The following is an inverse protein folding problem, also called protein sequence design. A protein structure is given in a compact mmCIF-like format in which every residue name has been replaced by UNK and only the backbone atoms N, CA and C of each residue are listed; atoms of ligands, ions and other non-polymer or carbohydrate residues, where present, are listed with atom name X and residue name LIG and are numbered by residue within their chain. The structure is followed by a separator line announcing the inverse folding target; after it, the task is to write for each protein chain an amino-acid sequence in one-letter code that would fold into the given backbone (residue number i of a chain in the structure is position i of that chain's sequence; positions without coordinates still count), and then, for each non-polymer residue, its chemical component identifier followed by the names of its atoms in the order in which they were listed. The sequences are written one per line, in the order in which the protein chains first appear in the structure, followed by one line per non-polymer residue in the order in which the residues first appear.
data_IF_667399225596
#
_entry.id   IF_667399225596
#
_cell.length_a   1.000
_cell.length_b   1.000
_cell.length_c   1.000
_cell.angle_alpha   90.00
_cell.angle_beta   90.00
_cell.angle_gamma   90.00
#
_symmetry.space_group_name_H-M   'P 1'
#
loop_
_entity.id
_entity.type
_entity.pdbx_description
1 polymer ?
#
# COMPACT_ATOMS: atom_id res chain seq x y z
N UNK A 1 4.35 8.18 -7.61
CA UNK A 1 4.26 9.22 -6.31
C UNK A 1 4.00 8.47 -4.79
N UNK A 2 4.88 8.83 -3.93
CA UNK A 2 4.53 8.44 -2.62
C UNK A 2 3.00 8.79 -2.36
N UNK A 3 2.69 9.43 -3.01
CA UNK A 3 1.01 9.94 -2.45
C UNK A 3 0.03 7.98 -2.62
N UNK A 4 0.86 7.50 -3.78
CA UNK A 4 -0.32 6.40 -3.87
C UNK A 4 -0.08 5.62 -2.91
N UNK A 5 1.17 5.22 -1.95
CA UNK A 5 0.82 4.90 -0.95
C UNK A 5 0.78 5.19 0.24
N UNK A 6 1.13 6.44 0.35
CA UNK A 6 0.39 7.10 1.65
C UNK A 6 -0.92 7.71 2.03
N UNK A 7 -1.52 7.70 0.77
CA UNK A 7 -3.00 8.23 0.84
C UNK A 7 -3.51 6.98 1.62
N UNK A 8 -3.89 5.65 1.06
CA UNK A 8 -4.66 4.60 2.13
C UNK A 8 -3.67 4.37 3.44
N UNK A 9 -2.46 4.42 3.43
CA UNK A 9 -1.61 4.50 4.99
C UNK A 9 -2.26 5.03 5.80
N UNK A 10 -3.11 6.55 5.15
CA UNK A 10 -3.19 7.70 6.01
C UNK A 10 -4.48 7.51 6.33
N UNK A 11 -5.07 6.73 5.49
CA UNK A 11 -6.89 6.09 5.96
C UNK A 11 -6.52 4.69 7.55
N UNK A 12 -6.16 4.34 6.94
CA UNK A 12 -5.64 3.25 7.89
C UNK A 12 -5.23 3.61 9.32
N UNK A 13 -4.57 4.66 9.13
CA UNK A 13 -3.34 5.25 10.62
C UNK A 13 -4.65 6.35 11.67
N UNK A 14 -5.84 6.84 11.15
CA UNK A 14 -6.43 7.58 10.78
C UNK A 14 -5.90 9.23 10.98
N UNK A 15 -4.74 9.38 10.36
CA UNK A 15 -3.79 10.64 10.13
C UNK A 15 -5.02 12.05 9.70
N UNK A 16 -4.91 12.67 10.58
CA UNK A 16 -6.42 13.95 10.54
C UNK A 16 -7.59 13.63 11.24
N UNK A 17 -7.55 12.23 11.50
CA UNK A 17 -8.88 11.95 11.87
C UNK A 17 -8.92 10.80 13.46
N UNK A 18 -7.67 11.94 14.45
CA UNK A 18 -7.82 11.68 15.92
C UNK A 18 -5.74 11.46 15.90
N UNK A 19 -5.20 11.36 14.79
CA UNK A 19 -3.86 11.30 14.76
C UNK A 19 -3.08 12.33 13.89
N UNK A 20 -1.78 12.59 13.83
CA UNK A 20 -0.98 13.36 12.69
C UNK A 20 0.27 13.21 12.44
N UNK A 21 1.07 13.30 11.44
CA UNK A 21 2.43 13.54 11.28
C UNK A 21 3.17 14.02 12.11
N UNK A 22 4.19 13.71 13.07
CA UNK A 22 4.55 14.88 14.10
C UNK A 22 6.42 14.96 13.74
N UNK A 23 6.64 14.00 13.24
CA UNK A 23 8.19 14.03 13.00
C UNK A 23 8.45 13.36 11.49
N UNK A 24 9.53 13.80 10.68
CA UNK A 24 9.92 13.13 9.46
C UNK A 24 11.71 12.80 9.27
N UNK A 25 12.08 11.72 8.88
CA UNK A 25 13.21 12.04 8.28
C UNK A 25 13.24 11.08 7.11
N UNK A 26 14.37 11.85 6.55
CA UNK A 26 14.33 11.06 5.20
C UNK A 26 15.68 11.30 4.32
N UNK A 27 16.60 10.35 3.94
CA UNK A 27 17.98 10.16 3.24
C UNK A 27 17.88 9.54 1.79
N UNK A 28 18.35 10.66 1.21
CA UNK A 28 18.58 9.82 -0.17
C UNK A 28 20.00 9.51 -0.64
N UNK A 29 19.75 7.97 -1.78
CA UNK A 29 21.17 7.85 -2.38
C UNK A 29 21.39 9.03 -3.09
N UNK A 30 22.49 8.51 -3.50
CA UNK A 30 23.71 9.40 -4.57
C UNK A 30 22.60 9.21 -5.75
N UNK A 31 22.71 10.36 -6.71
CA UNK A 31 21.99 10.25 -8.27
C UNK A 31 22.97 9.95 -9.22
N UNK A 32 22.41 9.01 -9.66
CA UNK A 32 23.18 8.02 -10.64
C UNK A 32 22.32 8.01 -12.04
N UNK A 33 21.57 7.31 -11.99
CA UNK A 33 20.20 7.10 -13.15
C UNK A 33 19.81 8.02 -13.61
N UNK A 34 19.47 8.66 -12.47
CA UNK A 34 18.39 10.42 -13.60
C UNK A 34 19.41 11.17 -14.05
N UNK A 35 20.54 11.03 -14.15
CA UNK A 35 21.57 11.92 -14.55
C UNK A 35 21.70 11.21 -16.31
N UNK A 36 22.27 9.53 -16.01
CA UNK A 36 22.46 9.02 -16.75
C UNK A 36 21.45 8.90 -18.13
N UNK A 37 20.53 8.77 -17.45
CA UNK A 37 18.88 9.24 -18.40
C UNK A 37 18.70 9.95 -19.35
N UNK A 38 19.10 11.56 -18.76
CA UNK A 38 18.96 12.65 -19.25
C UNK A 38 20.08 12.44 -20.51
N UNK A 39 21.40 12.13 -20.06
CA UNK A 39 22.33 12.49 -20.84
C UNK A 39 21.87 11.28 -22.31
N UNK A 40 21.75 10.07 -21.59
CA UNK A 40 21.17 9.57 -22.98
C UNK A 40 20.17 9.65 -23.96
N UNK A 41 19.43 10.28 -23.37
CA UNK A 41 17.68 11.10 -24.24
C UNK A 41 17.98 12.23 -24.88
N UNK A 42 18.58 13.28 -24.53
CA UNK A 42 18.95 15.03 -24.91
C UNK A 42 20.08 14.86 -25.15
N UNK A 43 21.29 14.05 -25.24
CA UNK A 43 22.64 14.23 -25.06
C UNK A 43 23.21 15.67 -24.08
N UNK A 44 22.41 16.30 -23.39
CA UNK A 44 22.46 17.01 -22.03
C UNK A 44 23.40 16.49 -20.80
N UNK A 45 24.49 17.04 -20.20
CA UNK A 45 25.22 16.60 -18.34
C UNK A 45 24.04 17.52 -17.67
N UNK A 46 23.20 17.22 -17.06
CA UNK A 46 22.45 18.30 -15.78
C UNK A 46 23.95 17.60 -14.72
N UNK A 47 24.36 18.63 -14.50
CA UNK A 47 25.46 19.24 -13.29
C UNK A 47 24.72 19.10 -11.96
N UNK A 48 23.51 19.45 -11.88
CA UNK A 48 22.86 19.50 -10.27
C UNK A 48 21.65 18.75 -10.05
N UNK A 49 21.48 17.85 -10.64
CA UNK A 49 20.39 16.77 -9.99
C UNK A 49 20.13 16.23 -8.87
N UNK A 50 18.89 16.87 -8.01
CA UNK A 50 18.97 16.68 -6.99
C UNK A 50 18.31 15.53 -6.67
N UNK A 51 17.52 14.71 -6.95
CA UNK A 51 16.72 13.58 -6.38
C UNK A 51 18.11 12.66 -6.81
N UNK A 52 17.73 12.00 -5.31
CA UNK A 52 18.39 10.29 -4.94
C UNK A 52 17.65 9.55 -6.04
N UNK A 53 18.53 8.46 -6.43
CA UNK A 53 17.71 7.04 -6.82
C UNK A 53 16.76 6.50 -6.63
N UNK A 54 17.10 6.41 -4.30
CA UNK A 54 16.24 6.01 -3.56
C UNK A 54 16.41 7.08 -2.77
N UNK A 55 14.93 7.49 -2.47
CA UNK A 55 14.23 8.12 -1.25
C UNK A 55 14.31 6.94 -0.13
N UNK A 56 14.46 7.15 1.07
CA UNK A 56 13.66 6.15 2.09
C UNK A 56 13.65 7.01 3.38
N UNK A 57 12.28 7.32 3.38
CA UNK A 57 11.83 7.96 4.75
C UNK A 57 10.80 7.12 5.76
N UNK A 58 11.71 7.89 7.06
CA UNK A 58 10.46 7.19 8.27
C UNK A 58 9.83 8.59 9.01
N UNK A 59 8.54 8.31 8.82
CA UNK A 59 7.95 9.45 9.81
C UNK A 59 7.02 8.79 10.82
N UNK A 60 7.16 9.57 12.01
CA UNK A 60 6.42 8.82 13.49
C UNK A 60 5.50 10.08 13.47
N UNK A 61 3.91 9.45 13.81
CA UNK A 61 3.01 10.30 14.22
C UNK A 61 2.89 10.42 15.78
N UNK A 62 2.01 11.54 16.04
CA UNK A 62 1.71 11.74 17.29
C UNK A 62 1.57 10.79 18.31
N UNK A 63 0.60 9.30 18.11
CA UNK A 63 -0.22 8.56 18.91
C UNK A 63 1.21 7.67 18.76
N UNK A 64 2.44 7.44 18.27
CA UNK A 64 3.66 6.61 18.43
C UNK A 64 3.17 5.88 17.23
N UNK A 65 3.15 5.43 16.09
CA UNK A 65 3.14 4.71 15.05
C UNK A 65 4.05 5.62 14.06
N UNK A 66 4.27 4.99 13.46
CA UNK A 66 5.55 4.61 12.32
C UNK A 66 5.18 4.70 10.74
N UNK A 67 5.34 5.42 10.24
CA UNK A 67 5.88 5.11 8.40
C UNK A 67 6.78 4.99 8.07
N UNK A 68 7.47 3.60 7.13
CA UNK A 68 8.62 3.10 6.37
C UNK A 68 8.43 3.71 4.88
N UNK A 69 8.85 4.60 4.19
CA UNK A 69 8.55 4.76 2.98
C UNK A 69 9.84 4.97 1.49
N UNK A 70 9.91 3.80 1.24
CA UNK A 70 11.14 3.67 -0.13
C UNK A 70 10.34 4.38 -1.35
N UNK A 71 10.85 4.93 -1.89
CA UNK A 71 10.70 5.36 -3.13
C UNK A 71 11.57 5.45 -4.11
N UNK A 72 11.70 4.75 -5.49
CA UNK A 72 12.36 4.49 -6.23
C UNK A 72 11.79 4.07 -7.50
N UNK A 73 12.30 4.96 -8.81
CA UNK A 73 11.57 4.84 -10.10
C UNK A 73 12.41 5.18 -10.85
N UNK A 74 14.35 4.71 -10.70
CA UNK A 74 14.96 5.45 -11.54
C UNK A 74 16.33 3.64 -11.58
N UNK A 75 16.02 2.84 -10.81
CA UNK A 75 16.38 1.38 -11.21
C UNK A 75 15.83 0.53 -11.53
N UNK A 76 16.47 -0.22 -12.04
CA UNK A 76 16.05 -1.55 -12.75
C UNK A 76 15.47 -2.82 -11.56
N UNK A 77 13.97 -2.66 -11.08
CA UNK A 77 14.07 -3.69 -10.88
C UNK A 77 12.19 -4.44 -10.84
N UNK A 78 12.09 -5.60 -10.31
CA UNK A 78 10.26 -5.54 -10.60
C UNK A 78 9.52 -5.01 -10.14
N UNK A 79 8.69 -4.90 -10.86
CA UNK A 79 7.35 -3.69 -10.38
C UNK A 79 6.68 -4.17 -9.12
N UNK A 80 7.19 -3.20 -8.10
CA UNK A 80 6.40 -3.28 -6.79
C UNK A 80 6.18 -1.97 -6.47
N UNK A 81 4.54 -2.77 -5.82
CA UNK A 81 3.68 -0.90 -4.70
C UNK A 81 3.82 -2.01 -3.84
N UNK A 82 5.37 -2.67 -2.72
CA UNK A 82 4.81 -3.47 -1.31
C UNK A 82 4.14 -2.49 -0.44
N UNK A 83 3.62 -2.95 -0.08
CA UNK A 83 2.78 -2.16 0.88
C UNK A 83 2.49 -3.34 2.05
N UNK A 84 2.98 -2.83 3.54
CA UNK A 84 3.02 -3.67 4.69
C UNK A 84 2.37 -3.14 5.44
N UNK A 85 1.06 -3.40 6.61
CA UNK A 85 0.57 -2.70 7.71
C UNK A 85 1.16 -4.01 8.95
N UNK A 86 1.74 -3.63 9.61
CA UNK A 86 1.93 -3.92 11.19
C UNK A 86 1.13 -3.32 12.22
N UNK A 87 -0.48 -4.25 12.54
CA UNK A 87 -0.87 -4.03 13.48
C UNK A 87 -0.74 -4.50 14.98
N UNK A 88 -1.39 -4.47 16.24
CA UNK A 88 -1.31 -5.33 17.70
C UNK A 88 -2.09 -6.79 17.40
N UNK A 89 -3.11 -7.31 16.36
CA UNK A 89 -3.81 -8.02 16.24
C UNK A 89 -3.68 -8.42 14.89
N UNK A 90 -2.76 -8.00 13.80
CA UNK A 90 -3.01 -8.56 12.57
C UNK A 90 -2.22 -7.76 11.53
N UNK A 91 -1.79 -8.47 10.41
CA UNK A 91 -0.46 -8.54 9.69
C UNK A 91 -1.36 -8.05 8.20
N UNK A 92 -0.94 -7.63 7.60
CA UNK A 92 -1.70 -7.57 6.07
C UNK A 92 -0.23 -7.01 4.85
N UNK A 93 -0.37 -7.94 3.88
CA UNK A 93 1.21 -7.46 2.71
C UNK A 93 0.72 -7.93 1.53
N UNK A 94 1.14 -7.01 0.58
CA UNK A 94 0.77 -6.54 -0.74
C UNK A 94 2.16 -6.25 -1.58
N UNK A 95 2.74 -7.96 -2.40
CA UNK A 95 3.68 -7.52 -3.08
C UNK A 95 5.05 -7.93 -2.49
N UNK A 96 5.50 -8.86 -2.66
CA UNK A 96 5.50 -9.92 -3.72
C UNK A 96 4.58 -10.81 -3.97
N UNK A 97 4.17 -10.81 -2.55
CA UNK A 97 3.07 -12.11 -2.10
C UNK A 97 1.47 -11.13 -1.21
N UNK A 98 0.37 -11.54 -1.51
CA UNK A 98 -0.54 -11.21 -1.08
C UNK A 98 -0.73 -12.12 0.19
N UNK A 99 -0.57 -11.57 1.37
CA UNK A 99 -0.54 -12.47 2.97
C UNK A 99 -0.89 -11.67 3.76
N UNK A 100 -1.72 -12.06 4.35
CA UNK A 100 -2.35 -11.67 5.91
C UNK A 100 -2.18 -13.07 6.78
N UNK A 101 -2.22 -12.43 8.34
CA UNK A 101 -2.16 -13.09 9.39
C UNK A 101 -2.88 -12.15 10.49
N UNK A 102 -3.91 -13.17 11.49
CA UNK A 102 -4.78 -12.37 12.45
C UNK A 102 -4.47 -13.11 13.46
N UNK A 103 -4.28 -13.00 14.82
CA UNK A 103 -4.73 -13.15 15.79
C UNK A 103 -5.52 -14.42 15.89
N UNK A 104 -5.75 -15.60 16.57
CA UNK A 104 -7.31 -16.20 16.00
C UNK A 104 -8.32 -15.21 16.89
N UNK A 105 -8.00 -14.98 17.81
CA UNK A 105 -8.99 -14.50 18.99
C UNK A 105 -9.69 -13.30 18.09
N UNK A 106 -9.28 -12.80 16.77
CA UNK A 106 -9.63 -11.55 16.14
C UNK A 106 -10.54 -12.06 14.73
N UNK A 107 -10.70 -12.96 14.89
CA UNK A 107 -11.57 -13.88 13.61
C UNK A 107 -12.50 -13.83 13.96
N UNK A 108 -13.39 -13.63 13.21
CA UNK A 108 -15.43 -13.38 13.46
C UNK A 108 -15.91 -15.15 13.28
N UNK A 109 -15.86 -15.88 14.49
CA UNK A 109 -16.24 -17.20 14.26
C UNK A 109 -17.57 -17.34 13.21
N UNK A 110 -18.32 -16.32 12.99
CA UNK A 110 -19.54 -16.66 12.70
C UNK A 110 -19.34 -16.23 10.78
N UNK A 111 -17.86 -16.12 10.69
CA UNK A 111 -17.22 -15.88 9.03
C UNK A 111 -16.59 -17.01 8.64
N UNK A 112 -15.83 -17.23 9.43
CA UNK A 112 -14.78 -18.60 9.27
C UNK A 112 -14.86 -20.04 10.37
N UNK A 113 -15.74 -20.67 10.10
CA UNK A 113 -16.04 -21.99 10.33
C UNK A 113 -14.47 -22.96 10.96
N UNK A 114 -13.25 -22.74 10.20
CA UNK A 114 -12.24 -23.44 10.48
C UNK A 114 -10.81 -22.64 11.53
N UNK A 115 -11.41 -21.51 11.94
CA UNK A 115 -10.01 -20.90 12.98
C UNK A 115 -9.34 -21.88 14.16
N UNK A 116 -9.87 -22.76 14.28
CA UNK A 116 -8.97 -23.62 15.24
C UNK A 116 -7.57 -23.77 15.23
N UNK A 117 -7.24 -23.90 13.80
CA UNK A 117 -6.32 -23.80 13.48
C UNK A 117 -5.00 -22.78 12.68
N UNK A 118 -5.90 -21.37 13.33
CA UNK A 118 -5.01 -20.01 12.83
C UNK A 118 -3.92 -19.95 13.79
N UNK A 119 -2.80 -19.58 13.73
CA UNK A 119 -2.25 -18.83 14.55
C UNK A 119 -1.50 -17.62 14.18
N UNK A 120 -1.03 -16.90 15.13
CA UNK A 120 -0.79 -15.64 15.21
C UNK A 120 1.00 -15.39 14.07
N UNK A 121 1.22 -16.12 13.78
CA UNK A 121 2.59 -15.97 12.86
C UNK A 121 2.47 -17.09 11.99
N UNK A 122 1.52 -17.53 11.29
CA UNK A 122 1.23 -18.05 10.02
C UNK A 122 0.07 -17.13 8.92
N UNK A 123 0.74 -16.98 7.82
CA UNK A 123 -0.14 -16.58 6.79
C UNK A 123 -1.90 -17.36 6.53
N UNK A 124 -2.83 -16.44 6.74
CA UNK A 124 -4.22 -17.05 6.93
C UNK A 124 -4.45 -17.87 5.55
N UNK A 125 -5.42 -19.10 5.35
CA UNK A 125 -5.40 -20.00 4.62
C UNK A 125 -6.10 -19.49 3.61
N UNK A 126 -6.18 -19.72 2.76
CA UNK A 126 -6.69 -19.12 1.58
C UNK A 126 -8.34 -19.36 1.19
N UNK A 127 -8.80 -20.59 1.71
CA UNK A 127 -10.52 -20.50 1.74
C UNK A 127 -10.80 -19.59 3.03
N UNK A 128 -10.17 -19.33 4.64
CA UNK A 128 -10.27 -18.61 5.44
C UNK A 128 -10.09 -16.77 4.52
N UNK A 129 -9.03 -16.50 3.93
CA UNK A 129 -8.71 -15.32 3.11
C UNK A 129 -9.76 -15.09 2.58
N UNK A 130 -10.07 -15.59 1.59
CA UNK A 130 -11.14 -15.80 0.80
C UNK A 130 -12.60 -15.19 1.50
N UNK A 131 -13.05 -15.78 2.23
CA UNK A 131 -14.02 -15.57 3.05
C UNK A 131 -14.31 -13.92 3.97
N UNK A 132 -13.16 -13.96 4.27
CA UNK A 132 -13.04 -12.49 4.95
C UNK A 132 -12.79 -11.51 4.30
N UNK A 133 -12.00 -11.30 2.79
CA UNK A 133 -11.94 -10.75 1.63
C UNK A 133 -13.60 -10.48 1.17
N UNK A 134 -14.68 -11.21 1.43
CA UNK A 134 -16.11 -11.11 0.63
C UNK A 134 -16.46 -10.47 1.69
N UNK A 135 -16.66 -10.52 3.27
CA UNK A 135 -17.06 -10.03 3.88
C UNK A 135 -16.81 -8.77 4.11
N UNK A 136 -15.43 -8.37 3.95
CA UNK A 136 -15.33 -7.23 4.26
C UNK A 136 -14.91 -5.82 3.27
N UNK A 137 -15.15 -6.76 2.09
CA UNK A 137 -15.56 -5.97 0.62
C UNK A 137 -16.27 -4.86 0.77
N UNK A 138 -15.66 -3.65 0.66
CA UNK A 138 -16.22 -2.21 0.40
C UNK A 138 -17.38 -2.09 -0.58
N UNK A 139 -18.47 -1.29 0.04
CA UNK A 139 -19.67 -1.67 -0.21
C UNK A 139 -19.98 -1.17 -1.86
N UNK A 140 -19.03 0.14 -1.94
CA UNK A 140 -19.43 0.72 -3.48
C UNK A 140 -18.71 0.01 -4.37
N UNK A 141 -17.72 -0.98 -3.95
CA UNK A 141 -17.13 -1.95 -4.94
C UNK A 141 -17.86 -3.41 -4.78
N UNK A 142 -18.88 -3.77 -4.51
CA UNK A 142 -20.07 -4.84 -4.07
C UNK A 142 -20.88 -4.35 -5.45
N UNK A 143 -21.36 -2.70 -5.55
CA UNK A 143 -22.35 -2.21 -6.53
C UNK A 143 -21.62 -2.03 -7.40
N UNK A 144 -20.69 -1.84 -7.71
CA UNK A 144 -20.20 -1.51 -9.14
C UNK A 144 -19.34 -2.55 -9.61
N UNK A 145 -18.70 -3.47 -9.31
CA UNK A 145 -17.66 -4.25 -9.89
C UNK A 145 -18.21 -4.56 -10.90
N UNK A 146 -19.40 -5.58 -11.32
CA UNK A 146 -19.59 -5.63 -12.86
C UNK A 146 -19.91 -4.43 -13.50
N UNK A 147 -20.26 -3.60 -13.47
CA UNK A 147 -19.99 -2.30 -14.32
C UNK A 147 -18.49 -1.68 -14.38
N UNK A 148 -17.70 -1.79 -13.32
CA UNK A 148 -16.45 -1.28 -13.44
C UNK A 148 -15.64 -2.24 -14.10
N UNK A 149 -15.88 -3.54 -14.26
CA UNK A 149 -15.36 -4.31 -14.94
C UNK A 149 -15.60 -4.27 -16.31
N UNK A 150 -16.64 -3.54 -16.89
CA UNK A 150 -16.83 -3.52 -18.48
C UNK A 150 -16.41 -2.33 -18.80
N UNK A 151 -16.42 -1.38 -18.21
CA UNK A 151 -16.05 0.33 -18.71
C UNK A 151 -14.60 0.16 -18.43
N UNK A 152 -14.09 -0.75 -17.71
CA UNK A 152 -12.16 -0.93 -17.59
C UNK A 152 -11.65 0.36 -17.06
N UNK A 153 -10.53 0.78 -17.12
CA UNK A 153 -10.05 1.70 -16.62
C UNK A 153 -9.22 0.93 -15.11
N UNK A 154 -7.19 0.39 -15.21
CA UNK A 154 -7.23 -0.10 -14.27
C UNK A 154 -7.68 -1.17 -13.29
N UNK A 155 -8.80 -2.28 -14.35
CA UNK A 155 -10.05 -3.40 -13.93
C UNK A 155 -11.00 -2.92 -13.33
N UNK A 156 -11.28 -1.67 -13.61
CA UNK A 156 -12.29 -0.89 -13.11
C UNK A 156 -12.15 -0.06 -11.57
N UNK A 157 -11.29 0.08 -11.15
CA UNK A 157 -10.57 0.94 -9.97
C UNK A 157 -11.10 2.69 -10.68
N UNK A 158 -10.49 2.45 -11.73
CA UNK A 158 -10.97 4.44 -12.36
C UNK A 158 -12.27 4.74 -12.33
N UNK A 159 -12.70 3.75 -12.96
CA UNK A 159 -14.38 3.96 -12.78
C UNK A 159 -14.86 3.89 -11.54
N UNK A 160 -14.49 3.34 -10.40
CA UNK A 160 -15.10 3.18 -9.17
C UNK A 160 -14.99 4.43 -8.14
N UNK A 161 -13.82 5.01 -8.55
CA UNK A 161 -13.23 6.04 -7.91
C UNK A 161 -13.91 7.57 -8.68
N UNK A 162 -13.80 7.38 -10.39
CA UNK A 162 -14.76 8.48 -10.28
C UNK A 162 -16.27 8.51 -10.02
N UNK A 163 -16.82 7.13 -9.45
CA UNK A 163 -18.01 7.53 -9.46
C UNK A 163 -18.30 7.74 -8.11
N UNK A 164 -17.46 7.31 -7.48
CA UNK A 164 -16.80 8.12 -6.06
C UNK A 164 -16.94 9.42 -5.80
N UNK A 165 -16.10 9.96 -6.54
CA UNK A 165 -16.52 11.43 -6.61
C UNK A 165 -17.62 12.39 -7.59
N UNK A 166 -18.34 11.81 -8.52
CA UNK A 166 -19.68 12.37 -8.76
C UNK A 166 -21.13 12.17 -7.77
N UNK A 167 -20.80 10.61 -7.04
CA UNK A 167 -21.99 10.69 -6.28
C UNK A 167 -21.68 10.31 -4.86
#
# INVERSE_FOLDING_TARGET
YATHGIGPACQLLNIHRGDRMKTLVAVDTKAVNGPAYIRKTTGEEVKDFQNGDQTTTVIRTENGKTMLIQHNVMTPRPYSRMYQLVGTDGYASKYPVEEYCLRPEQVDTNVVANHENLNAHGSLPEDVKRELMNKYKHPIHQELEETAKKVGGHGGMDFIMDSRLVY
#
